data_IF_551903415300
#
_entry.id   IF_551903415300
#
_cell.length_a   1.000
_cell.length_b   1.000
_cell.length_c   1.000
_cell.angle_alpha   90.00
_cell.angle_beta   90.00
_cell.angle_gamma   90.00
#
_symmetry.space_group_name_H-M   'P 1'
#
loop_
_entity.id
_entity.type
_entity.pdbx_description
1 polymer ?
#
# COMPACT_ATOMS: atom_id res chain seq x y z
N UNK A 1 -28.64 26.07 -38.81
CA UNK A 1 -28.33 25.04 -39.91
C UNK A 1 -27.29 24.14 -39.14
N UNK A 2 -27.52 22.96 -38.07
CA UNK A 2 -26.62 22.36 -37.82
C UNK A 2 -26.30 21.22 -38.26
N UNK A 3 -25.28 21.30 -38.98
CA UNK A 3 -24.64 19.73 -39.81
C UNK A 3 -23.90 18.74 -38.70
N UNK A 4 -25.14 17.92 -38.36
CA UNK A 4 -24.24 16.55 -37.52
C UNK A 4 -23.46 15.87 -38.47
N UNK A 5 -22.10 15.66 -38.17
CA UNK A 5 -21.06 14.57 -38.75
C UNK A 5 -21.41 13.30 -38.48
N UNK A 6 -22.15 12.74 -39.66
CA UNK A 6 -22.31 11.28 -39.07
C UNK A 6 -20.55 10.43 -39.51
N UNK A 7 -19.94 10.38 -37.94
CA UNK A 7 -19.09 9.43 -38.03
C UNK A 7 -19.58 8.10 -38.69
N UNK A 8 -18.41 7.63 -39.92
CA UNK A 8 -18.43 6.37 -40.49
C UNK A 8 -18.04 5.28 -39.82
N UNK A 9 -18.83 3.95 -39.89
CA UNK A 9 -18.53 2.69 -39.29
C UNK A 9 -16.95 2.41 -39.75
N UNK A 10 -16.27 2.89 -40.48
CA UNK A 10 -15.23 2.67 -40.54
C UNK A 10 -14.25 3.16 -39.61
N UNK A 11 -14.53 4.52 -39.32
CA UNK A 11 -13.36 5.59 -38.67
C UNK A 11 -13.78 4.66 -36.95
N UNK A 12 -14.96 4.34 -36.75
CA UNK A 12 -15.17 3.84 -35.56
C UNK A 12 -14.02 2.22 -35.08
N UNK A 13 -14.56 1.49 -36.73
CA UNK A 13 -13.51 0.59 -36.27
C UNK A 13 -11.79 1.05 -36.35
N UNK A 14 -11.45 1.71 -37.19
CA UNK A 14 -10.50 2.15 -36.94
C UNK A 14 -9.27 2.83 -35.68
N UNK A 15 -10.73 3.66 -35.27
CA UNK A 15 -10.19 4.04 -34.17
C UNK A 15 -10.41 3.00 -32.51
N UNK A 16 -10.96 1.71 -32.81
CA UNK A 16 -11.11 1.08 -31.64
C UNK A 16 -10.20 0.24 -32.19
N UNK A 17 -9.40 -0.13 -33.24
CA UNK A 17 -7.88 -0.62 -33.59
C UNK A 17 -6.92 0.06 -32.46
N UNK A 18 -6.67 1.15 -33.01
CA UNK A 18 -5.80 1.96 -31.88
C UNK A 18 -5.76 2.18 -30.67
N UNK A 19 -6.87 1.98 -29.89
CA UNK A 19 -6.91 2.03 -28.39
C UNK A 19 -6.40 0.64 -28.22
N UNK A 20 -7.07 -0.91 -29.19
CA UNK A 20 -6.24 -1.90 -28.34
C UNK A 20 -4.62 -2.20 -28.89
N UNK A 21 -4.22 -1.50 -29.88
CA UNK A 21 -2.54 -1.73 -29.77
C UNK A 21 -2.19 -1.02 -28.58
N UNK A 22 -2.25 0.06 -27.97
CA UNK A 22 -2.10 0.95 -27.01
C UNK A 22 -1.92 -0.09 -25.80
N UNK A 23 -3.31 -0.86 -25.12
CA UNK A 23 -3.68 -1.49 -24.52
C UNK A 23 -2.43 -3.07 -23.96
N UNK A 24 -1.96 -3.39 -24.98
CA UNK A 24 -0.99 -4.62 -25.22
C UNK A 24 0.39 -3.82 -25.04
N UNK A 25 1.18 -2.55 -24.67
CA UNK A 25 2.15 -2.59 -24.63
C UNK A 25 2.27 -1.89 -22.92
N UNK A 26 1.67 -2.30 -22.08
CA UNK A 26 1.42 -1.89 -20.63
C UNK A 26 2.20 -2.78 -20.07
N UNK A 27 2.15 -4.11 -20.15
CA UNK A 27 2.56 -5.25 -19.56
C UNK A 27 4.60 -5.68 -19.98
N UNK A 28 5.09 -4.55 -20.55
CA UNK A 28 6.06 -4.91 -20.43
C UNK A 28 6.80 -4.25 -19.46
N UNK A 29 7.09 -5.01 -18.13
CA UNK A 29 7.67 -5.19 -16.92
C UNK A 29 9.49 -5.12 -17.68
N UNK A 30 9.84 -3.54 -17.26
CA UNK A 30 10.86 -3.54 -18.28
C UNK A 30 11.93 -4.65 -17.19
N UNK A 31 12.80 -5.54 -17.90
CA UNK A 31 13.60 -6.23 -17.25
C UNK A 31 14.69 -4.90 -16.43
N UNK A 32 14.61 -4.79 -15.87
CA UNK A 32 15.93 -3.54 -14.99
C UNK A 32 17.36 -4.47 -15.70
N UNK A 33 18.05 -4.11 -16.66
CA UNK A 33 19.41 -4.77 -16.95
C UNK A 33 20.12 -4.33 -16.17
N UNK A 34 20.68 -5.07 -15.44
CA UNK A 34 22.06 -4.89 -14.59
C UNK A 34 21.64 -5.30 -12.97
N UNK A 35 20.52 -5.92 -12.26
CA UNK A 35 20.59 -6.27 -11.45
C UNK A 35 21.36 -7.98 -11.62
N UNK A 36 21.89 -8.21 -10.49
CA UNK A 36 22.65 -9.85 -10.69
C UNK A 36 21.73 -10.86 -10.17
N UNK A 37 21.89 -11.80 -10.63
CA UNK A 37 20.38 -12.40 -10.59
C UNK A 37 20.56 -12.64 -8.84
N UNK A 38 19.10 -13.27 -8.58
CA UNK A 38 19.23 -13.38 -6.99
C UNK A 38 19.80 -15.05 -6.84
N UNK A 39 20.33 -15.34 -6.38
CA UNK A 39 20.30 -17.32 -6.06
C UNK A 39 19.07 -17.28 -5.81
N UNK A 40 19.33 -18.70 -6.25
CA UNK A 40 17.67 -19.62 -5.59
C UNK A 40 17.64 -19.67 -4.63
N UNK A 41 16.59 -19.94 -3.89
CA UNK A 41 16.15 -20.41 -2.38
C UNK A 41 16.12 -21.77 -1.92
N UNK A 42 16.85 -21.69 -1.41
CA UNK A 42 17.21 -23.24 -1.00
C UNK A 42 16.56 -24.01 0.15
N UNK A 43 15.01 -24.17 -0.77
CA UNK A 43 14.18 -24.71 0.31
C UNK A 43 13.78 -26.01 0.52
N UNK A 44 14.16 -26.21 1.93
CA UNK A 44 14.72 -27.94 2.19
C UNK A 44 13.92 -28.07 3.40
N UNK A 45 13.21 -29.28 3.92
CA UNK A 45 12.54 -29.32 5.21
C UNK A 45 13.70 -29.67 6.66
N UNK A 46 14.92 -29.87 5.80
CA UNK A 46 16.21 -29.82 7.10
C UNK A 46 16.73 -28.51 7.56
N UNK A 47 16.50 -27.56 6.16
CA UNK A 47 16.85 -25.82 7.09
C UNK A 47 15.69 -25.28 7.61
N UNK A 48 14.44 -25.82 8.35
CA UNK A 48 13.90 -25.71 9.03
C UNK A 48 14.02 -25.27 10.45
N UNK A 49 14.98 -24.41 10.80
CA UNK A 49 15.40 -24.22 12.35
C UNK A 49 14.08 -24.38 13.19
N UNK A 50 13.00 -23.95 13.14
CA UNK A 50 11.61 -23.83 13.94
C UNK A 50 10.06 -23.31 13.22
N UNK A 51 9.28 -24.06 13.92
CA UNK A 51 8.01 -23.60 13.50
C UNK A 51 7.18 -23.08 14.67
N UNK A 52 6.91 -21.92 14.38
CA UNK A 52 5.77 -21.05 15.05
C UNK A 52 4.84 -20.95 15.16
N UNK A 53 3.36 -21.66 15.72
CA UNK A 53 2.17 -21.08 15.86
C UNK A 53 2.00 -20.22 16.58
N UNK A 54 1.06 -18.67 15.77
CA UNK A 54 0.73 -17.99 16.48
C UNK A 54 -0.68 -17.16 16.27
N UNK A 55 -1.32 -16.57 17.36
CA UNK A 55 -2.51 -15.94 16.49
C UNK A 55 -2.50 -14.68 15.70
N UNK A 56 -3.41 -14.87 14.82
CA UNK A 56 -3.28 -13.96 14.11
C UNK A 56 -4.05 -12.43 14.48
N UNK A 57 -3.58 -11.32 14.33
CA UNK A 57 -4.69 -10.51 14.70
C UNK A 57 -5.63 -10.19 14.06
N UNK A 58 -6.76 -10.85 13.86
CA UNK A 58 -7.86 -10.88 12.88
C UNK A 58 -8.69 -9.90 13.80
N UNK A 59 -9.44 -8.97 12.57
CA UNK A 59 -10.68 -8.34 12.80
C UNK A 59 -11.91 -8.49 12.17
N UNK A 60 -12.99 -9.10 12.23
CA UNK A 60 -14.07 -9.64 11.20
C UNK A 60 -14.40 -8.19 10.31
N UNK A 61 -14.69 -6.93 11.33
CA UNK A 61 -14.76 -5.63 10.16
C UNK A 61 -13.55 -5.10 9.81
N UNK A 62 -12.39 -6.07 9.44
CA UNK A 62 -11.23 -5.46 8.67
C UNK A 62 -10.49 -4.82 9.74
N UNK A 63 -9.32 -4.39 8.83
CA UNK A 63 -8.11 -3.36 9.43
C UNK A 63 -9.07 -2.12 10.42
N UNK A 64 -8.49 -1.70 11.37
CA UNK A 64 -8.75 -0.24 11.95
C UNK A 64 -7.97 0.81 11.56
N UNK A 65 -8.28 1.64 10.82
CA UNK A 65 -7.16 2.66 10.47
C UNK A 65 -8.27 4.14 10.09
N UNK A 66 -8.51 4.36 10.89
CA UNK A 66 -9.25 5.83 11.45
C UNK A 66 -8.64 6.67 12.78
N UNK A 67 -9.24 7.92 13.17
CA UNK A 67 -9.32 8.99 14.12
C UNK A 67 -10.18 8.80 15.06
N UNK A 68 -9.53 9.21 16.60
CA UNK A 68 -10.54 8.86 17.47
C UNK A 68 -10.01 10.13 18.21
N UNK A 69 -10.82 10.80 18.79
CA UNK A 69 -10.70 11.88 19.96
C UNK A 69 -10.98 11.14 21.62
N UNK A 70 -10.00 11.14 22.16
CA UNK A 70 -9.97 10.66 23.46
C UNK A 70 -9.41 11.09 24.57
N UNK A 71 -10.02 12.19 25.20
CA UNK A 71 -10.29 13.60 26.23
C UNK A 71 -9.61 14.33 25.32
N UNK A 72 -8.05 15.09 25.61
CA UNK A 72 -7.82 16.08 24.81
C UNK A 72 -6.84 15.48 23.62
N UNK A 73 -6.46 14.17 23.33
CA UNK A 73 -5.68 13.88 22.63
C UNK A 73 -6.15 12.92 21.15
N UNK A 74 -5.68 13.30 20.44
CA UNK A 74 -6.35 12.78 18.89
C UNK A 74 -5.23 11.13 18.98
N UNK A 75 -6.33 10.35 18.62
CA UNK A 75 -5.68 8.73 19.00
C UNK A 75 -5.78 8.66 17.21
N UNK A 76 -4.68 7.95 16.43
CA UNK A 76 -5.03 7.65 15.06
C UNK A 76 -4.44 5.98 15.25
N UNK A 77 -5.72 5.00 14.84
CA UNK A 77 -5.76 3.49 15.09
C UNK A 77 -5.04 3.01 13.59
N UNK A 78 -4.09 2.16 13.89
CA UNK A 78 -3.90 1.85 12.55
C UNK A 78 -3.43 0.49 12.96
N UNK A 79 -4.09 -0.63 12.95
CA UNK A 79 -3.97 -2.20 13.59
C UNK A 79 -4.79 -3.10 12.84
N UNK A 80 -5.06 -4.83 13.49
CA UNK A 80 -5.63 -5.52 12.94
C UNK A 80 -5.95 -6.40 11.45
N UNK A 81 -4.81 -5.81 10.65
CA UNK A 81 -4.60 -6.35 9.55
C UNK A 81 -4.41 -7.89 9.29
N UNK A 82 -4.96 -8.39 10.33
CA UNK A 82 -5.13 -10.50 9.97
C UNK A 82 -4.04 -10.80 9.36
N UNK A 83 -2.59 -10.56 9.87
CA UNK A 83 -1.30 -10.81 9.05
C UNK A 83 -0.58 -10.26 7.80
N UNK A 84 -1.59 -9.43 7.24
CA UNK A 84 -0.93 -8.63 6.06
C UNK A 84 -0.69 -7.34 6.48
N UNK A 85 0.36 -6.87 7.95
CA UNK A 85 0.74 -5.90 8.22
C UNK A 85 2.13 -5.87 7.65
N UNK A 86 3.04 -6.93 6.86
CA UNK A 86 3.72 -6.89 6.32
C UNK A 86 3.97 -6.04 5.05
N UNK A 87 2.97 -6.85 4.38
CA UNK A 87 2.53 -6.26 2.74
C UNK A 87 1.44 -4.96 3.00
N UNK A 88 0.77 -4.20 4.07
CA UNK A 88 0.49 -2.76 3.91
C UNK A 88 0.77 -2.09 4.44
N UNK A 89 1.97 -2.56 5.24
CA UNK A 89 2.59 -1.62 6.80
C UNK A 89 3.03 -0.09 5.86
N UNK A 90 3.31 0.16 4.77
CA UNK A 90 4.11 1.33 4.14
C UNK A 90 2.56 1.78 3.56
N UNK A 91 1.82 1.57 3.19
CA UNK A 91 0.19 2.05 2.72
C UNK A 91 -0.05 2.56 3.87
N UNK A 92 -0.91 1.55 4.83
CA UNK A 92 -1.62 2.15 6.18
C UNK A 92 -0.99 3.13 6.98
N UNK A 93 0.10 2.85 7.05
CA UNK A 93 0.94 3.84 7.76
C UNK A 93 1.72 5.07 7.28
N UNK A 94 1.62 5.64 5.66
CA UNK A 94 1.23 6.50 5.25
C UNK A 94 -0.31 7.49 5.68
N UNK A 95 -1.26 6.55 5.18
CA UNK A 95 -2.35 7.26 5.67
C UNK A 95 -2.16 7.72 7.24
N UNK A 96 -2.00 6.62 8.11
CA UNK A 96 -2.33 6.85 9.11
C UNK A 96 -1.49 8.35 10.05
N UNK A 97 0.12 8.34 9.42
CA UNK A 97 0.88 9.60 8.93
C UNK A 97 0.10 10.80 9.11
N UNK A 98 -0.26 10.70 8.01
CA UNK A 98 -1.62 12.10 7.05
C UNK A 98 -2.43 12.37 8.35
N UNK A 99 -3.26 11.70 8.66
CA UNK A 99 -4.45 11.64 9.77
C UNK A 99 -3.58 12.24 11.00
N UNK A 100 -2.11 11.57 11.53
CA UNK A 100 -2.03 12.03 12.85
C UNK A 100 -1.12 13.58 12.50
N UNK A 101 -0.77 13.56 11.44
CA UNK A 101 -0.37 15.43 11.88
C UNK A 101 -1.34 16.49 10.87
N UNK A 102 -2.63 16.01 10.96
CA UNK A 102 -3.85 16.79 10.72
C UNK A 102 -3.32 17.32 11.35
N UNK A 103 -4.16 19.54 11.28
CA UNK A 103 -3.97 20.27 12.48
C UNK A 103 -2.82 20.72 13.04
N UNK A 104 -1.82 20.22 12.52
CA UNK A 104 -0.02 20.95 12.64
C UNK A 104 0.76 20.45 13.59
N UNK A 105 -0.22 18.93 14.56
CA UNK A 105 1.04 18.59 15.81
C UNK A 105 2.20 18.33 14.92
N UNK A 106 3.10 18.36 15.52
CA UNK A 106 4.61 17.42 15.50
C UNK A 106 4.59 16.45 16.60
N UNK A 107 4.35 16.65 17.77
CA UNK A 107 4.78 15.78 18.70
C UNK A 107 3.44 14.65 18.80
N UNK A 108 4.20 13.30 18.41
CA UNK A 108 3.49 12.50 18.26
C UNK A 108 4.09 11.07 18.68
N UNK A 109 3.41 10.14 19.77
CA UNK A 109 3.56 8.86 20.53
C UNK A 109 3.30 7.81 19.51
N UNK A 110 4.20 7.48 19.15
CA UNK A 110 4.34 5.82 18.80
C UNK A 110 3.66 4.89 19.58
N UNK A 111 2.70 4.32 19.64
CA UNK A 111 2.70 2.97 20.46
C UNK A 111 2.45 1.79 20.01
N UNK A 112 3.28 0.90 19.80
CA UNK A 112 3.91 -0.50 19.20
C UNK A 112 4.89 -0.57 18.38
N UNK A 113 5.70 -1.61 19.00
CA UNK A 113 6.92 -2.05 17.66
C UNK A 113 7.12 -2.92 16.47
N UNK A 114 5.68 -3.19 16.06
CA UNK A 114 6.03 -4.21 14.75
C UNK A 114 5.80 -3.38 13.76
N UNK A 115 5.75 -4.09 12.51
CA UNK A 115 6.19 -3.70 11.20
C UNK A 115 5.24 -2.21 11.06
N UNK A 116 3.63 -2.09 11.58
CA UNK A 116 3.13 -0.94 11.46
C UNK A 116 3.58 0.23 12.44
N UNK A 117 3.91 -0.23 13.95
CA UNK A 117 4.54 0.99 14.65
C UNK A 117 5.74 1.53 13.61
N UNK A 118 6.64 0.53 13.39
CA UNK A 118 7.97 0.77 13.07
C UNK A 118 8.12 2.01 11.85
N UNK A 119 6.95 1.74 10.74
CA UNK A 119 6.86 2.76 9.72
C UNK A 119 6.08 3.47 10.10
N UNK A 120 5.11 3.81 10.43
CA UNK A 120 4.60 5.25 11.17
C UNK A 120 5.59 5.47 11.60
N UNK A 121 6.15 5.40 13.10
CA UNK A 121 7.35 6.33 13.62
C UNK A 121 8.31 6.75 12.16
N UNK A 122 9.06 6.07 11.31
CA UNK A 122 9.39 6.60 10.62
C UNK A 122 9.20 7.31 9.45
N UNK A 123 7.95 7.19 8.82
CA UNK A 123 7.32 8.18 7.78
C UNK A 123 6.60 9.37 9.08
N UNK A 124 6.77 9.80 10.15
CA UNK A 124 6.15 10.73 11.05
C UNK A 124 7.46 11.39 11.01
N UNK A 125 8.57 10.77 11.68
CA UNK A 125 9.71 11.62 11.20
C UNK A 125 10.05 11.75 10.10
N UNK A 126 10.44 11.72 9.03
CA UNK A 126 10.24 11.77 7.69
C UNK A 126 9.46 13.40 7.37
N UNK A 127 8.75 13.38 7.98
CA UNK A 127 7.72 14.70 7.90
C UNK A 127 7.59 14.84 8.85
N UNK A 128 8.42 15.32 9.70
CA UNK A 128 9.31 16.38 10.85
C UNK A 128 8.62 16.25 11.99
N UNK A 129 8.06 14.89 12.18
CA UNK A 129 7.46 15.01 13.73
C UNK A 129 8.76 14.60 15.30
N UNK A 130 8.73 15.03 15.78
CA UNK A 130 9.01 14.55 16.84
C UNK A 130 8.47 13.61 18.22
#
# INVERSE_FOLDING_TARGET
MTETARSSRRAVIMGLGSLGAMGLAGCAVGTRSGAPPLPPVRLQMSRVARITVCLRPFRAAGPRLEVETVGDKRVVHNYGHGGSGWSLAWGSSSIAAGMALEGGTREVAVIGCGALGLTSALLLRRAGAR
#
